data_IF_351812290027
#
_entry.id   IF_351812290027
#
_cell.length_a   1.000
_cell.length_b   1.000
_cell.length_c   1.000
_cell.angle_alpha   90.00
_cell.angle_beta   90.00
_cell.angle_gamma   90.00
#
_symmetry.space_group_name_H-M   'P 1'
#
loop_
_entity.id
_entity.type
_entity.pdbx_description
1 polymer ?
#
# COMPACT_ATOMS: atom_id res chain seq x y z
N UNK A 1 1.27 -25.73 -10.65
CA UNK A 1 1.47 -26.57 -9.57
C UNK A 1 0.16 -26.22 -8.45
N UNK A 2 -0.53 -26.35 -8.08
CA UNK A 2 -1.38 -25.75 -7.26
C UNK A 2 -0.76 -26.92 -5.54
N UNK A 3 -0.01 -25.79 -4.82
CA UNK A 3 0.32 -25.83 -3.99
C UNK A 3 -1.12 -25.87 -2.63
N UNK A 4 -1.79 -26.91 -2.10
CA UNK A 4 -2.64 -26.70 -0.75
C UNK A 4 -2.07 -26.95 0.64
N UNK A 5 -2.18 -25.76 1.07
CA UNK A 5 -2.07 -25.44 2.68
C UNK A 5 -2.05 -26.14 3.41
N UNK A 6 -2.98 -27.58 3.32
CA UNK A 6 -3.15 -28.36 4.08
C UNK A 6 -2.31 -29.61 3.64
N UNK A 7 -1.66 -29.73 2.83
CA UNK A 7 -0.43 -30.56 2.47
C UNK A 7 1.15 -30.37 3.59
N UNK A 8 1.70 -31.26 3.90
CA UNK A 8 2.94 -31.61 4.52
C UNK A 8 3.61 -30.66 3.59
N UNK A 9 4.98 -29.77 3.93
CA UNK A 9 5.68 -28.70 3.57
C UNK A 9 6.90 -29.47 3.78
N UNK A 10 7.36 -29.68 2.66
CA UNK A 10 9.05 -29.77 2.57
C UNK A 10 9.79 -28.26 2.49
N UNK A 11 11.11 -28.32 2.80
CA UNK A 11 11.39 -26.80 2.81
C UNK A 11 12.20 -26.37 1.56
N UNK A 12 11.69 -27.38 0.34
CA UNK A 12 11.94 -27.31 -1.11
C UNK A 12 10.18 -26.42 -1.41
N UNK A 13 9.50 -26.90 -0.93
CA UNK A 13 8.13 -26.60 -1.22
C UNK A 13 7.61 -25.39 -0.26
N UNK A 14 8.17 -25.06 0.64
CA UNK A 14 8.10 -23.99 1.54
C UNK A 14 8.53 -22.66 0.80
N UNK A 15 9.83 -22.87 0.41
CA UNK A 15 10.60 -21.53 -0.19
C UNK A 15 9.85 -21.37 -1.50
N UNK A 16 9.83 -22.55 -2.20
CA UNK A 16 8.86 -22.01 -3.33
C UNK A 16 7.56 -21.14 -3.29
N UNK A 17 7.20 -21.87 -2.35
CA UNK A 17 5.57 -21.02 -1.79
C UNK A 17 5.71 -19.78 -1.61
N UNK A 18 6.86 -19.42 -0.54
CA UNK A 18 7.29 -17.91 0.16
C UNK A 18 7.93 -16.93 -0.89
N UNK A 19 9.22 -18.14 -2.11
CA UNK A 19 9.23 -16.76 -2.88
C UNK A 19 8.86 -15.99 -3.63
N UNK A 20 7.72 -15.49 -3.94
CA UNK A 20 6.46 -14.74 -4.58
C UNK A 20 6.40 -13.82 -3.63
N UNK A 21 6.38 -14.02 -2.23
CA UNK A 21 6.32 -12.66 -1.17
C UNK A 21 7.97 -11.72 -0.89
N UNK A 22 8.61 -13.32 -1.11
CA UNK A 22 10.10 -12.22 -0.50
C UNK A 22 10.74 -11.64 -2.14
N UNK A 23 10.29 -11.59 -3.65
CA UNK A 23 10.28 -10.49 -4.24
C UNK A 23 9.33 -9.71 -4.33
N UNK A 24 8.16 -9.89 -3.70
CA UNK A 24 7.50 -8.70 -3.45
C UNK A 24 7.95 -7.76 -2.54
N UNK A 25 8.38 -8.29 -1.89
CA UNK A 25 8.87 -7.16 -0.86
C UNK A 25 10.07 -6.22 -1.23
N UNK A 26 11.15 -7.04 -1.99
CA UNK A 26 12.63 -6.47 -2.48
C UNK A 26 11.67 -6.00 -3.32
N UNK A 27 10.83 -6.02 -4.55
CA UNK A 27 10.70 -4.93 -5.34
C UNK A 27 9.74 -3.75 -4.53
N UNK A 28 8.96 -3.49 -3.84
CA UNK A 28 8.23 -2.54 -3.02
C UNK A 28 9.79 -2.63 -2.17
N UNK A 29 10.57 -2.39 -2.06
CA UNK A 29 11.54 -1.44 -1.42
C UNK A 29 12.72 -1.12 -3.05
N UNK A 30 12.65 -1.46 -3.60
CA UNK A 30 13.22 -1.03 -5.35
C UNK A 30 12.41 -0.11 -5.15
N UNK A 31 11.39 -0.17 -5.77
CA UNK A 31 10.59 1.07 -6.08
C UNK A 31 10.35 2.32 -5.74
N UNK A 32 10.17 1.90 -4.02
CA UNK A 32 10.11 2.84 -2.74
C UNK A 32 11.41 4.22 -2.93
N UNK A 33 12.39 3.54 -3.28
CA UNK A 33 13.82 4.00 -3.44
C UNK A 33 13.60 4.97 -4.53
N UNK A 34 13.99 4.29 -5.94
CA UNK A 34 13.56 5.04 -6.96
C UNK A 34 12.31 5.89 -7.40
N UNK A 35 11.28 6.11 -6.38
CA UNK A 35 10.27 7.64 -5.88
C UNK A 35 11.11 8.56 -5.28
N UNK A 36 11.98 7.91 -4.06
CA UNK A 36 13.06 8.90 -3.95
C UNK A 36 14.15 9.63 -4.15
N UNK A 37 14.33 8.69 -5.54
CA UNK A 37 15.73 9.35 -6.34
C UNK A 37 14.85 10.59 -7.33
N UNK A 38 13.86 10.01 -7.90
CA UNK A 38 13.06 11.19 -8.23
C UNK A 38 12.59 12.81 -7.83
N UNK A 39 11.82 12.17 -6.46
CA UNK A 39 11.79 13.63 -5.73
C UNK A 39 13.02 14.43 -5.13
N UNK A 40 14.20 13.40 -4.59
CA UNK A 40 15.19 14.39 -4.52
C UNK A 40 15.81 14.92 -5.68
N UNK A 41 16.32 14.07 -6.97
CA UNK A 41 16.97 15.12 -7.62
C UNK A 41 16.28 15.64 -8.78
N UNK A 42 14.83 15.65 -8.75
CA UNK A 42 14.06 16.45 -9.83
C UNK A 42 13.40 17.75 -9.31
N UNK A 43 12.50 17.39 -7.74
CA UNK A 43 11.86 18.41 -7.09
C UNK A 43 12.56 18.89 -6.19
N UNK A 44 13.48 18.38 -5.60
CA UNK A 44 14.32 18.98 -4.51
C UNK A 44 14.85 19.01 -2.87
N UNK A 45 15.48 19.28 -2.41
CA UNK A 45 15.77 18.73 -0.65
C UNK A 45 14.29 19.11 0.15
N UNK A 46 13.56 20.24 0.05
CA UNK A 46 12.85 20.48 1.25
C UNK A 46 11.47 19.49 0.83
N UNK A 47 10.78 19.49 -0.39
CA UNK A 47 10.02 18.50 -0.77
C UNK A 47 10.48 16.96 -0.26
N UNK A 48 11.47 16.68 -0.67
CA UNK A 48 11.78 15.11 -0.03
C UNK A 48 11.30 15.39 1.15
N UNK A 49 12.50 16.40 2.06
CA UNK A 49 12.18 16.61 3.65
C UNK A 49 10.89 15.81 3.98
N UNK A 50 9.79 17.13 3.40
CA UNK A 50 8.63 16.38 3.17
C UNK A 50 8.02 15.23 3.65
N UNK A 51 7.85 14.67 2.19
CA UNK A 51 7.67 13.32 1.88
C UNK A 51 8.22 12.49 3.35
N UNK A 52 9.40 12.35 3.29
CA UNK A 52 9.81 11.43 4.53
C UNK A 52 9.41 11.65 6.09
N UNK A 53 9.20 12.74 5.99
CA UNK A 53 8.68 13.41 7.36
C UNK A 53 6.68 13.16 7.52
N UNK A 54 6.51 13.17 6.16
CA UNK A 54 4.72 12.60 6.62
C UNK A 54 4.69 10.77 6.62
N UNK A 55 5.31 10.31 5.57
CA UNK A 55 5.39 9.45 5.43
C UNK A 55 5.20 8.41 6.47
N UNK A 56 5.58 8.21 7.55
CA UNK A 56 5.32 7.42 8.54
C UNK A 56 4.15 7.58 8.99
N UNK A 57 3.43 8.87 8.97
CA UNK A 57 2.31 8.47 9.05
C UNK A 57 0.91 7.63 8.38
N UNK A 58 1.49 8.30 7.04
CA UNK A 58 0.49 7.52 5.46
C UNK A 58 0.61 6.47 6.10
N UNK A 59 1.76 5.42 6.50
CA UNK A 59 2.37 4.16 6.59
C UNK A 59 1.38 3.91 7.59
N UNK A 60 1.25 4.30 8.60
CA UNK A 60 0.33 3.57 9.76
C UNK A 60 -0.96 3.67 9.27
N UNK A 61 -1.51 4.47 8.85
CA UNK A 61 -3.12 4.28 8.41
C UNK A 61 -2.88 3.00 7.25
N UNK A 62 -1.71 2.68 6.20
CA UNK A 62 -2.01 1.74 5.58
C UNK A 62 -2.31 0.74 5.85
N UNK A 63 -1.19 0.52 7.29
CA UNK A 63 -1.31 -0.70 7.89
C UNK A 63 -2.13 -1.23 9.12
N UNK A 64 -3.01 -0.45 8.73
CA UNK A 64 -4.59 -1.06 9.45
C UNK A 64 -5.00 -1.95 8.39
N UNK A 65 -4.88 -1.47 6.84
CA UNK A 65 -5.95 -2.69 6.61
C UNK A 65 -4.42 -3.43 5.92
N UNK A 66 -3.19 -3.85 6.37
CA UNK A 66 -2.84 -5.35 6.21
C UNK A 66 -3.28 -5.88 7.77
N UNK A 67 -3.31 -5.20 8.75
CA UNK A 67 -3.92 -5.72 9.79
C UNK A 67 -5.22 -6.25 9.88
N UNK A 68 -6.38 -6.11 9.13
CA UNK A 68 -7.29 -6.32 8.70
C UNK A 68 -7.22 -7.17 7.73
N UNK A 69 -6.11 -7.35 6.52
CA UNK A 69 -6.00 -8.27 5.73
C UNK A 69 -5.47 -9.30 6.03
N UNK A 70 -4.61 -9.21 7.03
CA UNK A 70 -3.92 -10.54 7.65
C UNK A 70 -5.04 -11.63 8.67
N UNK A 71 -5.45 -10.80 9.83
CA UNK A 71 -6.59 -11.31 10.51
C UNK A 71 -7.51 -12.25 9.87
N UNK A 72 -8.29 -10.87 8.79
CA UNK A 72 -9.17 -11.59 8.29
C UNK A 72 -9.22 -12.97 7.56
N UNK A 73 -7.46 -12.67 6.69
CA UNK A 73 -7.62 -14.05 6.17
C UNK A 73 -7.34 -15.56 6.73
N UNK A 74 -6.85 -15.43 8.30
CA UNK A 74 -6.65 -16.60 9.05
C UNK A 74 -7.80 -16.76 9.19
N UNK A 75 -9.42 -15.93 9.41
CA UNK A 75 -10.50 -16.62 9.92
C UNK A 75 -11.39 -17.47 8.47
N UNK A 76 -10.94 -16.80 7.46
CA UNK A 76 -11.31 -17.08 6.26
C UNK A 76 -11.18 -18.27 5.59
N UNK A 77 -9.54 -18.65 5.88
CA UNK A 77 -8.73 -19.58 6.11
C UNK A 77 -9.49 -20.60 6.79
N UNK A 78 -9.61 -20.65 8.08
CA UNK A 78 -10.11 -21.45 9.01
C UNK A 78 -11.28 -21.94 8.57
N UNK A 79 -12.14 -20.83 8.11
CA UNK A 79 -14.20 -21.26 7.63
C UNK A 79 -13.83 -21.97 6.48
N UNK A 80 -12.69 -22.11 5.59
CA UNK A 80 -13.04 -22.61 4.04
C UNK A 80 -12.36 -24.30 4.71
N UNK A 81 -11.16 -24.07 5.77
CA UNK A 81 -10.84 -25.63 6.06
C UNK A 81 -11.75 -26.22 6.42
N UNK A 82 -13.16 -25.77 7.17
CA UNK A 82 -13.97 -26.27 7.86
C UNK A 82 -15.57 -26.87 6.99
N UNK A 83 -14.97 -26.37 5.60
CA UNK A 83 -15.96 -26.68 4.72
C UNK A 83 -16.92 -25.49 4.05
N UNK A 84 -17.10 -24.88 5.14
CA UNK A 84 -18.28 -23.75 4.81
C UNK A 84 -17.48 -22.50 4.20
N UNK A 85 -17.67 -22.78 2.41
CA UNK A 85 -17.68 -21.52 1.44
C UNK A 85 -18.49 -20.35 2.11
N UNK A 86 -19.88 -20.76 2.17
CA UNK A 86 -20.70 -20.09 1.97
C UNK A 86 -20.67 -18.20 3.10
N UNK A 87 -20.29 -18.90 3.80
CA UNK A 87 -19.63 -18.38 5.60
C UNK A 87 -18.14 -17.49 5.20
N UNK A 88 -17.35 -18.43 4.98
CA UNK A 88 -16.11 -17.78 4.19
C UNK A 88 -16.23 -16.49 3.68
N UNK A 89 -17.16 -16.80 2.16
CA UNK A 89 -17.52 -15.74 1.21
C UNK A 89 -18.20 -14.55 1.93
N UNK A 90 -18.75 -14.99 3.02
CA UNK A 90 -19.64 -13.92 4.01
C UNK A 90 -18.37 -12.82 4.45
N UNK A 91 -17.52 -13.40 5.54
CA UNK A 91 -16.37 -12.63 6.13
C UNK A 91 -15.57 -12.04 4.83
N UNK A 92 -15.24 -12.45 4.11
CA UNK A 92 -14.22 -11.97 2.80
C UNK A 92 -15.44 -10.09 2.51
N UNK A 93 -16.54 -10.91 2.38
CA UNK A 93 -17.64 -9.37 1.98
C UNK A 93 -17.25 -8.41 2.97
N UNK A 94 -17.54 -8.83 4.27
CA UNK A 94 -17.58 -8.19 5.20
C UNK A 94 -16.21 -7.34 5.39
N UNK A 95 -14.87 -7.88 5.41
CA UNK A 95 -14.07 -7.08 6.19
C UNK A 95 -13.67 -6.51 5.12
N UNK A 96 -13.90 -6.65 3.29
CA UNK A 96 -13.70 -5.45 2.19
C UNK A 96 -14.69 -4.54 2.52
N UNK A 97 -15.74 -4.78 3.17
CA UNK A 97 -16.63 -3.91 3.65
C UNK A 97 -16.17 -2.55 4.88
N UNK A 98 -15.37 -3.18 5.48
CA UNK A 98 -15.23 -2.72 6.79
C UNK A 98 -14.17 -1.79 6.34
N UNK A 99 -13.19 -2.19 5.82
CA UNK A 99 -11.85 -1.84 5.02
C UNK A 99 -12.37 -0.22 3.89
N UNK A 100 -13.60 -0.72 3.61
CA UNK A 100 -13.72 0.39 2.54
C UNK A 100 -14.55 1.54 3.81
N UNK A 101 -15.03 1.30 4.57
CA UNK A 101 -15.71 2.52 5.35
C UNK A 101 -14.32 2.96 5.97
N UNK A 102 -14.14 2.08 6.60
CA UNK A 102 -12.33 2.78 8.02
C UNK A 102 -11.92 3.39 7.04
N UNK A 103 -10.92 3.20 5.93
CA UNK A 103 -10.57 3.75 5.11
C UNK A 103 -11.44 5.55 4.63
N UNK A 104 -12.61 5.36 4.41
CA UNK A 104 -13.30 6.43 3.86
C UNK A 104 -13.20 7.51 5.10
N UNK A 105 -13.54 6.94 6.38
CA UNK A 105 -13.52 8.09 7.63
C UNK A 105 -12.20 7.95 7.70
N UNK A 106 -11.14 7.41 7.82
CA UNK A 106 -9.69 8.11 7.69
C UNK A 106 -9.07 8.71 7.13
N UNK A 107 -9.65 8.92 5.70
CA UNK A 107 -9.52 9.67 4.48
C UNK A 107 -10.31 11.17 5.10
N UNK A 108 -11.27 11.18 5.17
CA UNK A 108 -12.04 12.58 5.64
C UNK A 108 -11.30 12.77 6.87
N UNK A 109 -10.85 11.92 8.33
CA UNK A 109 -10.10 12.53 9.20
C UNK A 109 -9.02 13.26 8.88
N UNK A 110 -8.56 12.23 7.91
CA UNK A 110 -6.97 12.83 7.76
C UNK A 110 -6.76 14.50 6.56
N UNK A 111 -7.89 14.41 5.53
CA UNK A 111 -8.01 15.87 5.11
C UNK A 111 -7.91 16.98 5.79
N UNK A 112 -9.15 16.65 7.37
CA UNK A 112 -9.48 17.30 7.91
C UNK A 112 -8.02 17.79 8.65
N UNK A 113 -7.18 17.07 9.26
CA UNK A 113 -6.21 17.18 10.82
C UNK A 113 -5.11 16.98 9.86
N UNK A 114 -4.72 17.15 8.01
CA UNK A 114 -3.71 16.61 7.49
C UNK A 114 -2.17 17.73 8.05
N UNK A 115 -2.76 19.35 8.02
CA UNK A 115 -2.09 20.58 8.21
C UNK A 115 -2.30 20.56 9.82
N UNK A 116 -2.26 20.44 11.05
CA UNK A 116 -2.03 19.92 12.34
C UNK A 116 -1.14 18.86 12.98
N UNK A 117 -1.39 17.86 11.90
CA UNK A 117 -0.48 16.71 11.89
C UNK A 117 0.77 16.80 11.58
N UNK A 118 0.65 17.53 10.61
CA UNK A 118 2.21 17.79 9.93
C UNK A 118 3.08 18.95 11.12
N UNK A 119 2.29 19.92 11.72
CA UNK A 119 2.65 20.89 12.59
C UNK A 119 3.54 20.06 13.69
N UNK A 120 2.68 19.19 14.22
CA UNK A 120 2.84 18.14 15.03
C UNK A 120 4.53 17.16 15.02
N UNK A 121 4.52 16.84 13.94
CA UNK A 121 5.65 16.06 12.96
C UNK A 121 7.06 16.74 13.08
N UNK A 122 6.68 18.18 12.79
CA UNK A 122 7.69 19.35 13.52
C UNK A 122 7.57 20.02 12.05
N UNK A 123 7.12 19.75 10.93
CA UNK A 123 7.25 20.41 9.66
C UNK A 123 7.17 21.79 10.27
N UNK A 124 7.51 23.25 9.36
CA UNK A 124 7.39 24.44 9.16
C UNK A 124 7.46 25.22 7.90
N UNK A 125 7.19 26.44 7.48
CA UNK A 125 7.36 26.97 6.45
C UNK A 125 7.04 26.55 4.94
N UNK A 126 7.81 26.65 4.09
CA UNK A 126 8.08 25.51 2.91
C UNK A 126 7.52 23.94 3.36
N UNK A 127 8.29 23.28 3.98
CA UNK A 127 8.42 22.10 4.37
C UNK A 127 6.62 21.75 4.84
N UNK A 128 6.04 22.63 5.11
CA UNK A 128 4.86 22.38 6.28
C UNK A 128 3.70 22.04 5.14
N UNK A 129 3.65 23.22 3.53
CA UNK A 129 2.58 23.59 2.80
C UNK A 129 2.84 21.75 1.77
N UNK A 130 4.36 21.52 1.89
CA UNK A 130 4.99 20.33 1.08
C UNK A 130 4.31 18.71 1.66
N UNK A 131 4.43 19.10 3.15
CA UNK A 131 3.64 17.87 3.61
C UNK A 131 1.90 17.71 3.33
N UNK A 132 1.66 18.70 3.79
CA UNK A 132 -0.19 19.17 3.35
C UNK A 132 -0.56 18.63 1.97
N UNK A 133 -0.11 19.59 1.03
CA UNK A 133 -0.11 18.98 -0.38
C UNK A 133 0.05 17.52 -0.53
N UNK A 134 1.17 16.91 -0.13
CA UNK A 134 1.34 15.91 -0.55
C UNK A 134 0.73 14.78 0.58
N UNK A 135 0.44 14.88 1.28
CA UNK A 135 -0.20 14.39 2.58
C UNK A 135 -1.74 14.13 1.74
N UNK A 136 -2.16 15.35 1.68
CA UNK A 136 -3.94 15.86 0.89
C UNK A 136 -3.82 14.47 -0.13
N UNK A 137 -3.03 15.13 -1.37
CA UNK A 137 -3.03 13.97 -2.37
C UNK A 137 -3.24 12.42 -2.10
N UNK A 138 -2.07 11.59 -1.64
CA UNK A 138 -1.89 10.99 -1.21
C UNK A 138 -3.20 9.88 -0.16
N UNK A 139 -3.47 10.44 0.53
CA UNK A 139 -4.49 10.15 1.39
C UNK A 139 -5.96 10.10 0.77
N UNK A 140 -5.75 10.37 -0.56
CA UNK A 140 -7.34 10.34 -1.19
C UNK A 140 -7.77 8.79 -2.07
N UNK A 141 -5.88 8.35 -1.86
CA UNK A 141 -5.64 6.86 -2.10
C UNK A 141 -5.49 6.24 -1.28
N UNK A 142 -5.78 6.15 -0.02
CA UNK A 142 -5.75 5.35 1.34
C UNK A 142 -6.57 3.97 0.77
N UNK A 143 -7.80 3.96 0.44
CA UNK A 143 -9.29 2.92 0.44
C UNK A 143 -8.34 2.16 -0.29
N UNK A 144 -7.83 2.28 -1.60
CA UNK A 144 -7.13 1.78 -2.66
C UNK A 144 -6.13 1.25 -1.84
N UNK A 145 -5.44 1.83 -1.04
CA UNK A 145 -3.70 1.19 -0.91
C UNK A 145 -4.24 0.17 0.61
N UNK A 146 -5.28 0.50 1.27
CA UNK A 146 -6.06 -0.42 2.45
C UNK A 146 -6.25 -1.48 1.50
N UNK A 147 -6.79 -1.78 0.48
CA UNK A 147 -7.30 -2.76 -0.27
C UNK A 147 -6.30 -3.55 -0.62
N UNK A 148 -5.08 -2.87 -1.41
CA UNK A 148 -3.97 -3.51 -2.19
C UNK A 148 -3.14 -4.14 -1.03
N UNK A 149 -2.84 -4.02 0.06
CA UNK A 149 -1.88 -3.86 1.26
C UNK A 149 -3.16 -5.83 2.03
N UNK A 150 -4.19 -5.38 1.74
CA UNK A 150 -5.72 -6.47 2.90
C UNK A 150 -5.30 -7.84 1.37
N UNK A 151 -5.30 -7.33 0.11
CA UNK A 151 -5.95 -8.40 -0.63
C UNK A 151 -4.17 -8.95 -1.30
N UNK A 152 -3.35 -8.57 -0.81
CA UNK A 152 -1.53 -9.60 -0.40
C UNK A 152 -1.84 -10.73 0.29
N UNK A 153 -2.35 -10.08 1.53
CA UNK A 153 -2.74 -11.86 2.36
C UNK A 153 -3.88 -12.10 2.01
N UNK A 154 -4.82 -12.02 1.02
CA UNK A 154 -5.72 -12.90 0.67
C UNK A 154 -5.69 -13.51 -0.53
N UNK A 155 -4.75 -13.59 -1.07
CA UNK A 155 -4.02 -13.92 -2.49
C UNK A 155 -2.77 -15.29 -1.78
N UNK A 156 -2.39 -14.78 -0.58
CA UNK A 156 -1.07 -15.59 0.19
C UNK A 156 -2.20 -16.87 0.84
N UNK A 157 -3.21 -16.26 1.45
CA UNK A 157 -4.38 -17.60 2.01
C UNK A 157 -5.18 -18.34 0.94
N UNK A 158 -5.06 -17.52 0.17
CA UNK A 158 -6.16 -18.44 -1.39
C UNK A 158 -5.15 -19.63 -2.15
N UNK A 159 -3.54 -19.24 -1.32
CA UNK A 159 -2.63 -20.14 -2.16
C UNK A 159 -1.66 -19.94 -3.81
N UNK A 160 -2.33 -18.02 -4.06
CA UNK A 160 -2.06 -18.09 -4.81
C UNK A 160 -1.19 -16.57 -4.98
N UNK A 161 0.10 -16.12 -3.97
CA UNK A 161 0.65 -15.50 -3.83
C UNK A 161 1.41 -14.84 -4.76
N UNK A 162 1.29 -15.58 -6.29
CA UNK A 162 2.40 -14.55 -7.35
C UNK A 162 0.90 -13.74 -7.98
N UNK A 163 -0.58 -13.92 -7.58
CA UNK A 163 -1.18 -12.94 -8.16
C UNK A 163 -1.11 -11.39 -7.67
N UNK A 164 -0.24 -11.74 -5.68
CA UNK A 164 -0.16 -10.39 -4.77
C UNK A 164 1.23 -9.60 -5.78
N UNK A 165 2.24 -10.76 -6.15
CA UNK A 165 3.19 -10.45 -6.52
C UNK A 165 3.57 -9.45 -8.04
N UNK A 166 2.21 -10.06 -8.83
CA UNK A 166 2.03 -9.51 -10.06
C UNK A 166 1.26 -7.90 -10.06
N UNK A 167 0.41 -7.73 -8.98
CA UNK A 167 -0.37 -6.61 -8.46
C UNK A 167 0.62 -5.89 -8.14
N UNK A 168 1.84 -6.22 -7.33
CA UNK A 168 2.65 -5.35 -6.62
C UNK A 168 3.50 -4.33 -7.70
N UNK A 169 3.84 -5.63 -8.78
CA UNK A 169 5.43 -5.01 -9.97
C UNK A 169 4.40 -4.12 -10.45
N UNK A 170 3.19 -4.88 -11.03
CA UNK A 170 2.02 -4.01 -12.12
C UNK A 170 2.07 -2.49 -11.15
N UNK A 171 1.96 -2.01 -10.17
CA UNK A 171 2.06 -0.91 -9.42
C UNK A 171 3.19 -0.32 -9.28
N UNK A 172 4.04 -1.00 -9.01
CA UNK A 172 5.46 -0.58 -8.87
C UNK A 172 5.97 0.64 -10.07
N UNK A 173 5.81 -0.75 -11.37
CA UNK A 173 5.76 -0.32 -12.51
C UNK A 173 5.41 0.95 -12.89
N UNK A 174 3.98 0.88 -12.82
CA UNK A 174 3.28 1.99 -13.24
C UNK A 174 3.39 3.29 -12.28
N UNK A 175 4.22 3.43 -10.80
CA UNK A 175 4.34 4.35 -10.21
C UNK A 175 5.82 5.08 -10.61
N UNK A 176 6.51 4.53 -10.88
CA UNK A 176 8.06 4.65 -11.54
C UNK A 176 7.70 5.69 -13.15
N UNK A 177 6.82 4.81 -13.85
CA UNK A 177 6.25 5.80 -15.12
C UNK A 177 5.58 6.19 -14.93
N UNK A 178 5.03 6.81 -13.92
CA UNK A 178 4.45 8.51 -13.83
C UNK A 178 5.51 9.32 -12.89
N UNK A 179 5.87 8.84 -12.01
CA UNK A 179 6.88 9.79 -11.58
C UNK A 179 8.03 10.39 -13.16
N UNK A 180 8.26 9.39 -13.65
CA UNK A 180 8.82 10.03 -14.14
C UNK A 180 8.36 11.07 -15.98
N UNK A 181 6.83 11.36 -15.96
CA UNK A 181 6.05 11.47 -16.54
C UNK A 181 5.86 12.89 -16.05
N UNK A 182 5.59 13.30 -14.74
CA UNK A 182 5.15 14.29 -13.93
C UNK A 182 5.61 14.53 -13.10
N UNK A 183 6.54 14.17 -12.85
CA UNK A 183 8.07 14.78 -12.07
C UNK A 183 9.12 15.10 -13.37
N UNK A 184 9.16 14.73 -14.06
CA UNK A 184 10.74 15.28 -15.34
C UNK A 184 9.95 15.67 -16.28
N UNK A 185 8.98 15.01 -16.85
CA UNK A 185 8.44 15.85 -18.26
C UNK A 185 7.19 16.92 -17.97
N UNK A 186 6.17 16.72 -16.79
CA UNK A 186 5.05 17.81 -16.84
C UNK A 186 5.98 18.76 -15.85
N UNK A 187 6.91 18.24 -14.86
CA UNK A 187 6.77 19.40 -13.93
C UNK A 187 6.15 20.02 -12.75
N UNK A 188 5.56 18.88 -12.36
CA UNK A 188 4.55 18.94 -11.13
C UNK A 188 5.20 18.98 -9.80
N UNK A 189 6.56 18.87 -9.76
CA UNK A 189 6.92 18.89 -8.56
C UNK A 189 6.18 18.04 -7.23
N UNK A 190 6.08 18.11 -6.45
CA UNK A 190 5.92 17.03 -5.46
C UNK A 190 4.05 16.80 -5.72
N UNK A 191 3.50 17.68 -6.22
CA UNK A 191 1.97 16.94 -6.66
C UNK A 191 2.20 15.89 -7.63
N UNK A 192 3.04 15.83 -8.61
CA UNK A 192 3.55 14.79 -9.64
C UNK A 192 3.75 13.54 -8.93
N UNK A 193 4.77 13.40 -7.72
CA UNK A 193 4.95 12.15 -6.94
C UNK A 193 4.21 11.28 -6.35
N UNK A 194 2.96 13.03 -5.38
CA UNK A 194 1.85 12.36 -4.87
C UNK A 194 0.50 11.72 -5.75
N UNK A 195 0.54 12.17 -6.75
CA UNK A 195 -0.37 11.49 -7.86
C UNK A 195 0.12 10.69 -8.46
N UNK A 196 1.32 10.20 -8.80
CA UNK A 196 2.22 9.47 -9.71
C UNK A 196 1.84 8.09 -8.14
N UNK A 197 2.14 8.23 -7.11
CA UNK A 197 1.98 7.12 -6.16
C UNK A 197 0.18 6.77 -5.88
N UNK A 198 -0.68 7.67 -5.73
CA UNK A 198 -2.12 7.99 -5.48
C UNK A 198 -2.63 7.02 -6.85
N UNK A 199 -2.21 7.01 -7.95
CA UNK A 199 -2.29 6.56 -9.57
C UNK A 199 -2.39 4.84 -9.38
N UNK A 200 -1.33 4.63 -8.80
CA UNK A 200 -0.65 3.42 -8.71
C UNK A 200 -0.89 2.33 -7.56
N UNK A 201 -1.54 3.33 -6.98
CA UNK A 201 -2.34 1.95 -5.62
C UNK A 201 -4.01 1.79 -6.15
N UNK A 202 -4.62 2.41 -7.47
CA UNK A 202 -5.59 2.09 -7.80
C UNK A 202 -5.39 0.79 -9.01
#
# INVERSE_FOLDING_TARGET
MKIQLSEHFTLKKLLKFVFPSIVMMIFTSVYGVVDGIFVSNFVGKIPFAAVNLIMPFLMILGALGFMLGTGGSAIISKTLGEGDKEKANQYFSMLIYVIIVLGAVLTALGLIFMRPISILLGANGEMLENCVLYGNLIITALIPYMLLNSFQSFFVAAGKPQLGLGATVAAGVTNMVLDFVFIVLFQWGIAGAAIATAISQI
#
